data_IF_402391756331
#
_entry.id   IF_402391756331
#
_cell.length_a   1.000
_cell.length_b   1.000
_cell.length_c   1.000
_cell.angle_alpha   90.00
_cell.angle_beta   90.00
_cell.angle_gamma   90.00
#
_symmetry.space_group_name_H-M   'P 1'
#
loop_
_entity.id
_entity.type
_entity.pdbx_description
1 polymer ?
#
# COMPACT_ATOMS: atom_id res chain seq x y z
N UNK A 1 -38.19 -27.59 41.15
CA UNK A 1 -39.72 -26.96 41.68
C UNK A 1 -39.48 -25.66 42.19
N UNK A 2 -39.75 -24.15 41.75
CA UNK A 2 -40.58 -23.54 41.07
C UNK A 2 -39.97 -22.77 40.01
N UNK A 3 -41.02 -22.39 38.92
CA UNK A 3 -41.25 -21.62 37.62
C UNK A 3 -41.40 -20.45 38.23
N UNK A 4 -40.69 -19.36 37.42
CA UNK A 4 -41.46 -17.99 36.84
C UNK A 4 -41.11 -17.31 35.61
N UNK A 5 -42.54 -17.34 34.74
CA UNK A 5 -42.45 -17.06 33.72
C UNK A 5 -42.68 -15.34 33.80
N UNK A 6 -42.77 -14.47 33.07
CA UNK A 6 -43.31 -13.54 32.47
C UNK A 6 -41.90 -12.32 32.09
N UNK A 7 -42.14 -11.29 31.35
CA UNK A 7 -43.18 -11.46 30.27
C UNK A 7 -42.29 -10.92 28.84
N UNK A 8 -42.62 -11.37 27.82
CA UNK A 8 -41.91 -10.61 26.17
C UNK A 8 -43.29 -9.83 25.99
N UNK A 9 -43.02 -8.35 25.87
CA UNK A 9 -43.83 -7.47 25.08
C UNK A 9 -43.38 -7.41 22.98
N UNK A 10 -44.60 -7.49 22.44
CA UNK A 10 -44.61 -7.33 21.33
C UNK A 10 -45.08 -5.95 20.96
N UNK A 11 -44.38 -5.55 20.20
CA UNK A 11 -44.93 -4.02 19.68
C UNK A 11 -45.42 -3.89 18.34
N UNK A 12 -46.57 -4.10 18.21
CA UNK A 12 -47.39 -3.97 16.60
C UNK A 12 -47.04 -2.49 16.22
N UNK A 13 -46.79 -2.19 14.91
CA UNK A 13 -46.76 -1.24 14.54
C UNK A 13 -47.76 -0.89 13.69
N UNK A 14 -48.93 -0.24 13.98
CA UNK A 14 -50.92 0.17 13.28
C UNK A 14 -49.83 1.11 12.14
N UNK A 15 -50.39 0.61 10.71
CA UNK A 15 -49.74 1.24 9.31
C UNK A 15 -51.26 2.32 8.97
N UNK A 16 -50.96 3.61 9.27
CA UNK A 16 -51.95 4.31 8.64
C UNK A 16 -52.33 5.00 7.33
N UNK A 17 -53.38 4.83 6.46
CA UNK A 17 -53.69 4.97 5.40
C UNK A 17 -53.60 6.02 5.05
N UNK A 18 -53.72 7.06 4.24
CA UNK A 18 -53.81 8.04 3.43
C UNK A 18 -54.57 8.06 2.47
N UNK A 19 -55.58 9.31 2.38
CA UNK A 19 -56.68 9.63 1.49
C UNK A 19 -56.60 10.07 0.55
N UNK A 20 -56.89 9.39 -0.98
CA UNK A 20 -56.58 10.17 -2.94
C UNK A 20 -57.75 11.00 -2.31
N UNK A 21 -57.48 12.35 -3.25
CA UNK A 21 -58.55 13.68 -3.44
C UNK A 21 -58.33 13.62 -5.17
N UNK A 22 -59.42 13.38 -5.64
CA UNK A 22 -60.33 13.43 -6.81
C UNK A 22 -60.82 15.13 -7.42
N UNK A 23 -60.29 15.23 -8.49
CA UNK A 23 -60.65 16.97 -8.40
C UNK A 23 -60.96 16.68 -10.15
N UNK A 24 -61.83 16.69 -10.61
CA UNK A 24 -62.31 16.47 -11.98
C UNK A 24 -62.54 17.46 -12.91
N UNK A 25 -62.45 17.42 -14.52
CA UNK A 25 -62.75 18.17 -15.89
C UNK A 25 -61.78 19.68 -15.64
N UNK A 26 -62.25 20.06 -17.10
CA UNK A 26 -62.56 19.70 -18.11
C UNK A 26 -62.07 20.63 -19.46
N UNK A 27 -62.41 20.55 -20.55
CA UNK A 27 -62.73 21.65 -21.67
C UNK A 27 -61.30 21.69 -22.79
N UNK A 28 -60.39 21.57 -23.70
CA UNK A 28 -61.03 21.72 -25.20
C UNK A 28 -61.07 23.01 -25.78
N UNK A 29 -60.22 22.73 -26.46
CA UNK A 29 -59.89 23.31 -28.28
C UNK A 29 -59.44 24.85 -28.64
N UNK A 30 -58.46 24.12 -29.87
CA UNK A 30 -58.95 24.92 -31.04
C UNK A 30 -58.14 26.53 -31.19
N UNK A 31 -56.66 26.47 -31.61
CA UNK A 31 -56.80 27.33 -33.45
C UNK A 31 -56.14 28.73 -33.14
N UNK A 32 -55.18 28.91 -33.90
CA UNK A 32 -55.32 30.60 -33.94
C UNK A 32 -54.13 30.91 -34.88
N UNK A 33 -53.42 30.80 -35.40
CA UNK A 33 -52.19 31.60 -36.53
C UNK A 33 -52.23 32.72 -36.12
N UNK A 34 -50.72 33.48 -35.58
CA UNK A 34 -50.36 34.54 -36.37
C UNK A 34 -49.13 34.84 -36.43
N UNK A 35 -48.29 35.07 -37.65
CA UNK A 35 -46.92 35.12 -38.05
C UNK A 35 -46.63 36.84 -37.57
N UNK A 36 -45.48 36.87 -37.02
CA UNK A 36 -45.08 38.52 -37.33
C UNK A 36 -43.71 38.39 -36.82
N UNK A 37 -42.70 38.52 -38.19
CA UNK A 37 -41.68 38.51 -38.21
C UNK A 37 -40.71 39.45 -38.01
N UNK A 38 -39.29 39.30 -37.72
CA UNK A 38 -38.52 40.22 -36.95
C UNK A 38 -37.35 40.06 -36.82
N UNK A 39 -36.88 40.24 -38.25
CA UNK A 39 -35.46 39.77 -38.69
C UNK A 39 -34.37 40.04 -37.46
N UNK A 40 -33.44 39.22 -36.90
CA UNK A 40 -32.16 39.71 -36.49
C UNK A 40 -30.79 38.47 -36.45
N UNK A 41 -30.01 39.39 -37.59
CA UNK A 41 -29.04 38.39 -38.08
C UNK A 41 -28.50 37.45 -37.16
N UNK A 42 -28.35 35.95 -37.69
CA UNK A 42 -26.93 35.61 -37.31
C UNK A 42 -25.33 36.36 -37.89
N UNK A 43 -24.83 36.86 -36.43
CA UNK A 43 -23.76 37.13 -36.05
C UNK A 43 -22.63 35.61 -36.40
N UNK A 44 -22.13 35.10 -36.86
CA UNK A 44 -21.23 34.22 -37.17
C UNK A 44 -19.84 34.87 -36.77
N UNK A 45 -19.07 35.25 -35.73
CA UNK A 45 -17.51 35.25 -35.87
C UNK A 45 -16.68 34.12 -36.46
N UNK A 46 -16.36 34.43 -37.54
CA UNK A 46 -15.56 33.82 -38.38
C UNK A 46 -14.38 34.43 -37.58
N UNK A 47 -12.77 33.87 -36.65
CA UNK A 47 -11.79 34.09 -36.47
C UNK A 47 -11.20 33.75 -35.31
N UNK A 48 -10.24 32.65 -34.98
CA UNK A 48 -9.10 32.83 -35.99
C UNK A 48 -7.98 30.88 -35.38
N UNK A 49 -7.93 29.91 -36.45
CA UNK A 49 -7.05 29.15 -35.73
C UNK A 49 -5.74 29.48 -35.93
N UNK A 50 -5.92 30.08 -34.39
CA UNK A 50 -3.98 30.20 -34.25
C UNK A 50 -3.85 28.82 -33.31
N UNK A 51 -2.70 27.89 -33.91
CA UNK A 51 -2.01 26.88 -33.31
C UNK A 51 -0.61 27.97 -32.97
N UNK A 52 0.09 28.05 -31.00
CA UNK A 52 1.02 28.19 -30.95
C UNK A 52 1.65 26.88 -31.22
N UNK A 53 2.37 26.61 -31.79
CA UNK A 53 3.67 25.68 -32.23
C UNK A 53 4.13 25.59 -30.91
N UNK A 54 4.22 24.68 -29.65
CA UNK A 54 4.80 24.18 -28.97
C UNK A 54 5.92 23.50 -28.48
N UNK A 55 6.83 24.59 -28.76
CA UNK A 55 8.06 24.67 -28.74
C UNK A 55 9.11 23.74 -28.09
N UNK A 56 9.53 22.61 -28.16
CA UNK A 56 9.61 21.52 -26.72
C UNK A 56 11.21 22.26 -26.33
N UNK A 57 10.38 22.55 -24.78
CA UNK A 57 11.79 23.02 -23.52
C UNK A 57 12.44 21.86 -23.03
N UNK A 58 13.24 21.22 -23.73
CA UNK A 58 14.27 19.95 -23.19
C UNK A 58 15.11 20.84 -21.84
N UNK A 59 15.48 21.22 -20.61
CA UNK A 59 16.31 21.41 -19.79
C UNK A 59 17.55 20.30 -19.81
N UNK A 60 18.40 20.91 -20.74
CA UNK A 60 19.43 20.13 -21.48
C UNK A 60 20.51 20.32 -19.98
N UNK A 61 20.45 19.32 -19.12
CA UNK A 61 21.50 19.64 -17.85
C UNK A 61 22.78 19.57 -19.15
N UNK A 62 23.56 20.36 -18.36
CA UNK A 62 25.33 20.42 -19.17
C UNK A 62 26.03 19.32 -18.17
N UNK A 63 26.51 18.26 -18.89
CA UNK A 63 27.03 16.88 -18.43
C UNK A 63 28.89 17.76 -18.77
N UNK A 64 29.46 18.31 -17.73
CA UNK A 64 30.65 18.51 -17.80
C UNK A 64 31.42 17.24 -17.46
N UNK A 65 31.71 16.82 -18.76
CA UNK A 65 33.23 15.58 -18.71
C UNK A 65 34.60 16.63 -19.35
N UNK A 66 35.25 16.17 -18.71
CA UNK A 66 36.61 16.79 -18.87
C UNK A 66 37.09 15.84 -20.21
N UNK A 67 37.36 16.31 -21.06
CA UNK A 67 37.77 15.04 -22.28
C UNK A 67 39.51 14.85 -21.42
N UNK A 68 39.63 13.63 -22.08
CA UNK A 68 41.07 13.76 -21.07
C UNK A 68 41.67 12.59 -22.55
N UNK A 69 42.28 13.33 -23.13
CA UNK A 69 42.95 12.84 -24.38
C UNK A 69 44.11 11.48 -24.30
N UNK A 70 43.84 10.49 -24.93
CA UNK A 70 44.41 9.31 -24.97
C UNK A 70 45.12 9.20 -25.93
N UNK A 71 46.70 9.01 -26.20
CA UNK A 71 47.49 9.27 -27.30
C UNK A 71 47.46 7.53 -28.01
N UNK A 72 47.63 7.64 -29.38
CA UNK A 72 47.40 5.76 -29.73
C UNK A 72 48.62 5.00 -29.42
N UNK A 73 48.00 3.70 -29.60
CA UNK A 73 49.04 2.26 -29.78
C UNK A 73 49.72 2.43 -30.73
N UNK A 74 51.21 2.11 -30.51
CA UNK A 74 52.04 1.13 -31.93
C UNK A 74 51.80 -0.33 -31.33
N UNK A 75 51.31 -1.50 -32.09
CA UNK A 75 51.17 -2.59 -31.77
C UNK A 75 52.73 -3.78 -32.50
N UNK A 76 53.51 -4.26 -31.25
CA UNK A 76 54.70 -5.27 -31.25
C UNK A 76 54.11 -6.76 -30.70
N UNK A 77 53.88 -7.77 -31.25
CA UNK A 77 53.72 -9.29 -30.72
C UNK A 77 55.20 -9.48 -30.74
N UNK A 78 55.76 -10.46 -29.87
CA UNK A 78 57.01 -11.38 -30.33
C UNK A 78 56.01 -13.07 -29.73
N UNK A 79 56.75 -13.80 -31.20
CA UNK A 79 56.36 -15.08 -31.21
C UNK A 79 56.91 -16.23 -30.13
N UNK A 80 56.24 -17.16 -30.23
CA UNK A 80 56.55 -19.02 -29.28
C UNK A 80 57.85 -19.54 -29.24
N UNK A 81 57.79 -20.34 -28.41
CA UNK A 81 58.43 -21.75 -29.00
C UNK A 81 57.80 -22.71 -28.58
N UNK A 82 58.10 -23.64 -29.23
CA UNK A 82 57.63 -25.01 -29.14
C UNK A 82 57.44 -26.15 -27.56
N UNK A 83 56.65 -27.08 -27.73
CA UNK A 83 56.23 -28.06 -26.85
C UNK A 83 57.33 -28.93 -26.77
N UNK A 84 57.60 -30.07 -25.91
CA UNK A 84 56.90 -31.25 -26.19
C UNK A 84 56.75 -32.41 -24.60
N UNK A 85 55.54 -32.87 -24.91
CA UNK A 85 55.61 -34.22 -24.34
C UNK A 85 55.03 -34.48 -23.20
N UNK A 86 53.37 -35.01 -23.10
CA UNK A 86 53.23 -36.32 -22.53
C UNK A 86 53.29 -36.91 -20.79
N UNK A 87 51.87 -36.96 -20.39
CA UNK A 87 51.70 -37.80 -19.23
C UNK A 87 50.15 -37.57 -18.45
N UNK A 88 49.19 -38.53 -18.75
CA UNK A 88 48.16 -38.67 -18.21
C UNK A 88 48.82 -39.62 -16.75
N UNK A 89 48.01 -38.64 -15.30
CA UNK A 89 47.81 -39.35 -13.91
C UNK A 89 46.46 -38.06 -13.36
N UNK A 90 45.33 -39.10 -13.06
CA UNK A 90 44.78 -38.58 -11.96
C UNK A 90 45.04 -39.35 -10.81
N UNK A 91 44.89 -38.81 -9.06
CA UNK A 91 44.73 -39.90 -8.55
C UNK A 91 43.79 -38.96 -7.53
N UNK A 92 42.70 -39.75 -7.24
CA UNK A 92 41.98 -39.51 -5.76
C UNK A 92 43.15 -39.65 -4.29
N UNK A 93 42.21 -38.92 -3.27
CA UNK A 93 42.01 -39.26 -2.05
C UNK A 93 42.49 -38.54 -1.10
N UNK A 94 41.74 -38.46 -0.10
CA UNK A 94 42.14 -38.45 1.60
C UNK A 94 42.69 -36.96 1.96
N UNK A 95 42.02 -36.31 3.26
CA UNK A 95 41.62 -36.66 4.83
C UNK A 95 41.31 -35.60 4.94
N UNK A 96 40.25 -35.78 6.51
CA UNK A 96 40.28 -35.77 7.95
C UNK A 96 41.15 -34.65 8.87
N UNK A 97 39.76 -34.09 9.29
CA UNK A 97 39.59 -33.60 10.36
C UNK A 97 40.63 -32.95 11.65
N UNK A 98 40.12 -32.11 12.50
CA UNK A 98 39.92 -32.01 13.90
C UNK A 98 40.20 -30.70 14.41
N UNK A 99 39.40 -30.21 15.48
CA UNK A 99 39.62 -29.87 16.57
C UNK A 99 40.03 -28.76 17.27
N UNK A 100 39.06 -27.65 18.05
CA UNK A 100 39.10 -27.38 18.95
C UNK A 100 39.87 -25.76 19.42
N UNK A 101 38.45 -24.98 20.00
CA UNK A 101 38.67 -23.91 20.78
C UNK A 101 37.84 -22.63 21.09
N UNK A 102 37.10 -23.12 22.37
CA UNK A 102 36.64 -22.04 22.95
C UNK A 102 36.84 -21.11 24.02
N UNK A 103 36.10 -19.73 23.75
CA UNK A 103 36.92 -18.61 25.28
C UNK A 103 35.39 -17.49 24.94
N UNK A 104 34.44 -17.86 25.78
CA UNK A 104 33.57 -16.15 26.25
C UNK A 104 34.35 -16.06 27.17
N UNK A 105 34.06 -14.50 26.82
CA UNK A 105 34.17 -13.39 27.25
C UNK A 105 33.89 -11.81 27.24
N UNK A 106 32.61 -11.51 27.36
CA UNK A 106 32.29 -10.08 26.54
C UNK A 106 33.41 -8.88 26.67
N UNK A 107 33.25 -7.99 25.62
CA UNK A 107 34.17 -6.64 25.44
C UNK A 107 33.25 -5.74 24.82
N UNK A 108 32.68 -4.71 24.92
CA UNK A 108 31.61 -3.73 24.10
C UNK A 108 33.24 -2.67 23.61
N UNK A 109 33.80 -2.77 22.11
CA UNK A 109 34.17 -2.09 21.29
C UNK A 109 33.64 -0.76 20.43
N UNK A 110 33.55 -0.26 20.84
CA UNK A 110 33.19 1.26 20.09
C UNK A 110 34.76 1.61 19.24
N UNK A 111 34.81 1.35 17.85
CA UNK A 111 36.07 1.77 17.53
C UNK A 111 35.54 2.56 16.03
N UNK A 112 35.18 3.86 15.94
CA UNK A 112 34.78 4.49 14.49
C UNK A 112 36.13 4.53 13.74
N UNK A 113 36.22 4.16 12.30
CA UNK A 113 37.59 4.38 11.35
C UNK A 113 36.57 4.43 10.36
N UNK A 114 37.06 5.79 9.31
CA UNK A 114 37.07 5.85 8.16
C UNK A 114 37.30 4.93 6.96
N UNK A 115 36.71 5.06 5.62
CA UNK A 115 36.54 4.29 4.48
C UNK A 115 38.18 4.48 3.37
N UNK A 116 38.85 3.55 3.34
CA UNK A 116 38.93 3.35 1.68
C UNK A 116 39.50 2.68 1.33
N UNK A 117 39.07 1.69 -0.05
CA UNK A 117 39.50 1.10 -1.28
C UNK A 117 40.19 -0.43 -1.23
N UNK A 118 39.50 -1.02 -1.46
CA UNK A 118 40.17 -2.83 -2.21
C UNK A 118 39.43 -3.64 -0.84
N UNK A 119 38.35 -3.93 -1.29
CA UNK A 119 37.66 -5.43 -0.40
C UNK A 119 37.00 -5.93 -1.31
N UNK A 120 36.87 -7.65 -1.72
CA UNK A 120 35.92 -8.28 -2.16
C UNK A 120 34.44 -8.31 -1.58
N UNK A 121 33.47 -8.05 -2.12
CA UNK A 121 32.32 -8.34 -2.20
C UNK A 121 31.76 -9.37 -1.15
N UNK A 122 31.97 -10.03 0.06
CA UNK A 122 31.32 -11.11 0.48
C UNK A 122 30.30 -11.74 0.26
N UNK A 123 29.56 -12.26 -0.48
CA UNK A 123 27.81 -12.79 -0.46
C UNK A 123 27.70 -13.65 0.40
N UNK A 124 26.38 -13.25 1.24
CA UNK A 124 25.88 -14.57 1.98
C UNK A 124 25.83 -14.14 3.70
N UNK A 125 24.29 -14.99 3.99
CA UNK A 125 24.14 -14.64 5.76
C UNK A 125 22.64 -14.36 4.96
N UNK A 126 22.25 -16.23 5.41
CA UNK A 126 20.95 -16.56 5.81
C UNK A 126 20.93 -16.28 7.28
N UNK A 127 19.50 -16.04 7.90
CA UNK A 127 19.12 -15.55 8.98
C UNK A 127 19.05 -16.74 9.83
N UNK A 128 19.65 -16.55 11.07
CA UNK A 128 19.05 -17.61 12.46
C UNK A 128 18.52 -16.77 13.83
N UNK A 129 17.78 -16.71 14.90
CA UNK A 129 17.22 -16.39 15.51
C UNK A 129 18.13 -15.88 17.06
N UNK A 130 17.52 -14.50 17.33
CA UNK A 130 17.86 -14.10 17.91
C UNK A 130 19.32 -13.13 18.42
N UNK A 131 19.40 -11.80 18.59
CA UNK A 131 20.39 -11.36 18.35
C UNK A 131 21.08 -9.83 17.79
N UNK A 132 21.41 -8.81 18.46
CA UNK A 132 21.11 -7.57 17.73
C UNK A 132 21.75 -7.19 16.71
N UNK A 133 21.29 -6.24 15.48
CA UNK A 133 21.24 -6.98 13.90
C UNK A 133 22.11 -5.02 13.84
N UNK A 134 23.63 -5.21 13.60
CA UNK A 134 24.39 -4.69 13.40
C UNK A 134 25.07 -5.19 11.53
N UNK A 135 25.06 -4.24 10.81
CA UNK A 135 25.01 -4.82 8.99
C UNK A 135 24.44 -5.86 8.34
N UNK A 136 23.66 -5.41 7.63
CA UNK A 136 23.10 -5.45 6.16
C UNK A 136 22.48 -6.66 6.11
N UNK A 137 21.07 -6.75 5.82
CA UNK A 137 20.19 -8.29 6.51
C UNK A 137 19.52 -7.99 4.89
N UNK A 138 19.38 -8.80 4.27
CA UNK A 138 18.28 -9.21 2.48
C UNK A 138 17.41 -9.97 3.15
N UNK A 139 16.28 -9.38 2.93
CA UNK A 139 14.77 -10.68 3.34
C UNK A 139 14.41 -10.37 1.92
N UNK A 140 14.24 -11.80 1.65
CA UNK A 140 13.37 -12.09 0.34
C UNK A 140 12.55 -13.46 0.71
N UNK A 141 10.69 -12.81 0.20
CA UNK A 141 9.95 -13.34 -0.14
C UNK A 141 9.05 -13.43 -1.49
N UNK A 142 9.04 -14.35 -2.18
CA UNK A 142 8.06 -14.30 -3.39
C UNK A 142 8.68 -13.28 -4.27
N UNK A 143 10.00 -13.06 -4.57
CA UNK A 143 9.97 -12.11 -5.40
C UNK A 143 10.36 -10.74 -5.09
N UNK A 144 9.51 -10.68 -3.56
CA UNK A 144 9.67 -9.11 -2.90
C UNK A 144 10.67 -8.99 -2.28
N UNK A 145 11.87 -8.21 -1.96
CA UNK A 145 12.72 -8.05 -1.14
C UNK A 145 13.53 -6.45 -0.62
N UNK A 146 13.84 -6.63 0.81
CA UNK A 146 14.41 -5.47 0.88
C UNK A 146 16.02 -5.71 1.99
N UNK A 147 16.84 -4.80 1.36
CA UNK A 147 18.05 -4.71 2.28
C UNK A 147 17.60 -3.94 3.76
N UNK A 148 18.10 -4.23 4.16
CA UNK A 148 17.77 -3.70 5.82
C UNK A 148 19.52 -3.13 6.54
N UNK A 149 19.47 -1.93 6.84
CA UNK A 149 20.38 -1.18 7.86
C UNK A 149 19.67 -0.70 9.16
N UNK A 150 20.07 -0.28 10.09
CA UNK A 150 20.21 0.70 11.48
C UNK A 150 20.94 1.28 11.01
N UNK A 151 20.39 2.36 11.41
CA UNK A 151 21.51 3.98 11.98
C UNK A 151 20.61 4.22 13.49
N UNK A 152 21.20 5.26 13.82
CA UNK A 152 20.84 6.21 15.58
C UNK A 152 20.67 8.04 14.60
N UNK A 153 20.04 8.21 15.12
CA UNK A 153 19.79 9.58 15.27
C UNK A 153 18.72 10.24 16.21
N UNK A 154 19.84 11.35 17.05
CA UNK A 154 18.59 12.09 18.01
C UNK A 154 18.87 10.93 19.23
N UNK A 155 19.44 10.02 19.29
CA UNK A 155 19.97 8.93 20.92
C UNK A 155 18.40 7.71 19.94
N UNK A 156 17.31 7.42 19.44
CA UNK A 156 16.64 6.63 18.77
C UNK A 156 17.46 5.88 17.49
N UNK A 157 17.13 4.69 17.84
CA UNK A 157 17.85 3.58 16.85
C UNK A 157 15.92 3.27 15.53
N UNK A 158 17.00 3.43 14.30
CA UNK A 158 16.05 3.34 13.57
C UNK A 158 16.53 2.04 12.50
N UNK A 159 15.23 1.48 11.81
CA UNK A 159 15.99 0.62 10.88
C UNK A 159 15.03 1.38 9.24
N UNK A 160 16.47 1.43 8.49
CA UNK A 160 15.74 1.52 7.14
C UNK A 160 16.06 0.31 6.05
N UNK A 161 14.64 0.28 5.22
CA UNK A 161 14.24 -0.65 4.38
C UNK A 161 14.45 -0.28 2.85
N UNK A 162 15.08 -0.41 2.22
CA UNK A 162 15.33 -0.21 1.12
C UNK A 162 14.70 -1.33 -0.09
N UNK A 163 13.05 -0.96 -0.73
CA UNK A 163 12.79 -2.05 -1.01
C UNK A 163 12.62 -1.84 -2.64
N UNK A 164 12.80 -2.93 -3.58
CA UNK A 164 12.58 -2.70 -4.90
C UNK A 164 11.47 -3.82 -5.68
N UNK A 165 10.72 -3.00 -6.09
CA UNK A 165 9.32 -3.34 -7.07
C UNK A 165 9.42 -2.66 -7.71
N UNK A 166 8.40 -3.98 -8.73
CA UNK A 166 8.03 -3.86 -9.61
C UNK A 166 9.29 -2.30 -10.94
N UNK A 167 10.48 -2.17 -11.20
CA UNK A 167 11.67 -1.10 -11.00
C UNK A 167 11.70 -0.09 -10.18
N UNK A 168 10.76 -0.37 -9.80
CA UNK A 168 11.18 1.02 -8.43
C UNK A 168 11.66 1.10 -7.59
N UNK A 169 13.18 1.64 -6.92
CA UNK A 169 13.46 1.38 -5.18
C UNK A 169 12.76 3.23 -4.84
N UNK A 170 12.29 2.09 -3.57
CA UNK A 170 11.69 3.43 -2.69
C UNK A 170 12.22 2.93 -0.93
N UNK A 171 12.67 3.58 -0.23
CA UNK A 171 12.80 3.31 0.96
C UNK A 171 12.06 3.62 2.24
N UNK A 172 11.94 2.76 3.63
CA UNK A 172 11.14 3.22 4.40
C UNK A 172 12.20 3.56 5.59
N UNK A 173 11.23 3.59 6.81
CA UNK A 173 12.53 4.45 7.96
C UNK A 173 11.10 3.07 9.17
N UNK A 174 12.14 3.02 9.96
CA UNK A 174 10.86 2.11 10.95
C UNK A 174 11.64 2.16 12.35
N UNK A 175 10.85 2.80 13.04
CA UNK A 175 11.05 2.51 14.60
C UNK A 175 11.18 1.19 14.89
N UNK A 176 11.66 1.10 16.45
CA UNK A 176 12.35 -0.78 16.85
C UNK A 176 12.01 -0.58 17.91
N UNK A 177 10.71 -1.43 18.44
CA UNK A 177 10.63 -1.68 19.46
C UNK A 177 9.85 -3.76 19.97
N UNK A 178 10.10 -3.54 20.97
CA UNK A 178 9.63 -5.16 21.77
C UNK A 178 8.20 -5.35 22.00
N UNK A 179 7.44 -6.23 21.66
CA UNK A 179 6.22 -7.19 21.94
C UNK A 179 6.27 -7.98 22.30
N UNK A 180 5.95 -8.77 23.43
CA UNK A 180 5.60 -10.39 23.90
C UNK A 180 7.63 -10.72 23.82
N UNK A 181 8.10 -9.78 24.14
CA UNK A 181 9.77 -10.62 24.22
C UNK A 181 9.85 -10.72 22.61
N UNK A 182 9.47 -10.01 21.40
CA UNK A 182 10.02 -10.42 19.96
C UNK A 182 10.00 -8.88 19.67
N UNK A 183 10.99 -8.81 18.61
CA UNK A 183 11.19 -7.51 17.89
C UNK A 183 10.34 -7.17 16.91
N UNK A 184 9.51 -5.62 16.73
CA UNK A 184 8.83 -5.41 15.96
C UNK A 184 9.31 -4.05 15.33
N UNK A 185 8.86 -3.54 14.34
CA UNK A 185 8.61 -2.59 13.44
C UNK A 185 7.64 -1.41 13.28
N UNK A 186 7.87 -0.26 13.40
CA UNK A 186 6.48 1.00 13.04
C UNK A 186 7.44 1.46 12.20
N UNK A 187 5.89 1.91 11.09
CA UNK A 187 6.64 3.05 9.97
C UNK A 187 6.73 4.49 10.34
N UNK A 188 7.68 4.64 10.00
CA UNK A 188 8.48 6.60 10.40
C UNK A 188 8.04 7.29 9.54
N UNK A 189 7.11 8.13 9.57
CA UNK A 189 7.16 9.01 8.49
C UNK A 189 8.47 10.01 7.76
N UNK A 190 8.58 10.49 6.98
CA UNK A 190 9.30 11.19 6.25
C UNK A 190 9.02 12.46 6.48
N UNK A 191 7.46 12.75 6.36
CA UNK A 191 7.37 14.29 6.61
C UNK A 191 6.73 14.37 7.76
N UNK A 192 7.13 15.28 8.97
CA UNK A 192 6.19 15.92 9.29
C UNK A 192 5.53 17.05 9.07
N UNK A 193 4.72 17.84 9.25
CA UNK A 193 3.37 18.81 8.97
C UNK A 193 3.90 19.77 9.70
N UNK A 194 3.12 21.40 9.14
CA UNK A 194 2.63 22.33 10.01
C UNK A 194 1.28 21.76 10.72
N UNK A 195 1.47 22.47 12.04
CA UNK A 195 0.27 21.98 12.89
C UNK A 195 -1.09 22.24 12.28
N UNK A 196 -1.41 23.63 11.67
CA UNK A 196 -2.66 23.68 10.72
C UNK A 196 -3.24 22.57 9.58
N UNK A 197 -1.99 22.09 9.09
CA UNK A 197 -1.96 20.91 8.14
C UNK A 197 -2.88 19.55 9.11
N UNK A 198 -2.60 19.42 10.00
CA UNK A 198 -2.94 18.66 10.61
C UNK A 198 -4.49 18.80 10.97
N UNK A 199 -4.50 19.91 11.53
CA UNK A 199 -5.65 20.94 11.85
C UNK A 199 -6.56 20.67 10.48
N UNK A 200 -6.29 21.11 9.64
CA UNK A 200 -6.86 20.47 8.23
C UNK A 200 -7.59 19.41 8.13
N UNK A 201 -6.42 18.09 8.00
CA UNK A 201 -7.19 16.68 8.07
C UNK A 201 -8.39 16.36 8.62
N UNK A 202 -8.39 16.84 9.37
CA UNK A 202 -9.98 16.50 10.87
C UNK A 202 -11.24 17.21 10.25
N UNK A 203 -10.81 18.54 9.74
CA UNK A 203 -11.66 19.57 9.63
C UNK A 203 -13.04 18.76 8.63
N UNK A 204 -14.30 18.64 9.31
CA UNK A 204 -14.94 18.86 8.03
C UNK A 204 -15.00 19.94 6.70
N UNK A 205 -14.79 20.20 5.83
CA UNK A 205 -15.12 20.79 4.58
C UNK A 205 -16.91 21.39 4.84
N UNK A 206 -16.45 22.26 4.76
CA UNK A 206 -17.94 23.60 4.55
C UNK A 206 -19.08 23.26 4.13
N UNK A 207 -19.09 21.88 2.79
CA UNK A 207 -20.07 21.34 1.82
C UNK A 207 -18.95 20.54 1.06
N UNK A 208 -19.64 19.21 0.92
CA UNK A 208 -18.93 18.13 0.46
C UNK A 208 -18.76 18.40 -0.99
N UNK A 209 -17.65 17.52 -1.61
CA UNK A 209 -16.58 18.28 -2.93
C UNK A 209 -16.80 16.76 -3.68
N UNK A 210 -17.35 17.42 -5.17
CA UNK A 210 -16.94 16.36 -5.89
C UNK A 210 -16.00 16.49 -6.51
N UNK A 211 -14.75 15.00 -6.50
CA UNK A 211 -13.38 15.12 -6.52
C UNK A 211 -13.75 14.11 -8.18
N UNK A 212 -12.75 14.22 -9.08
CA UNK A 212 -12.57 13.63 -10.69
C UNK A 212 -11.13 13.48 -10.32
N UNK A 213 -10.75 12.27 -10.10
CA UNK A 213 -10.15 11.54 -9.76
C UNK A 213 -8.89 11.37 -11.05
N UNK A 214 -9.16 11.15 -12.12
CA UNK A 214 -8.40 11.43 -13.27
C UNK A 214 -8.18 9.95 -14.15
N UNK A 215 -8.06 9.06 -12.79
CA UNK A 215 -7.86 7.67 -13.00
C UNK A 215 -9.03 6.72 -13.55
N UNK A 216 -10.39 7.66 -13.86
CA UNK A 216 -11.54 6.46 -14.29
C UNK A 216 -11.34 5.64 -15.45
N UNK A 217 -10.39 6.40 -16.03
CA UNK A 217 -10.03 5.52 -17.74
C UNK A 217 -9.00 4.72 -17.84
N UNK A 218 -7.77 4.43 -16.49
CA UNK A 218 -6.85 3.50 -16.26
C UNK A 218 -7.22 2.11 -16.17
N UNK A 219 -6.66 1.39 -16.86
CA UNK A 219 -7.06 0.25 -16.82
C UNK A 219 -7.22 -1.01 -15.48
N UNK A 220 -6.70 -0.37 -14.59
CA UNK A 220 -6.49 -1.00 -12.61
C UNK A 220 -7.81 -0.75 -12.24
N UNK A 221 -8.92 0.38 -12.55
CA UNK A 221 -10.36 0.90 -12.38
C UNK A 221 -11.02 -0.18 -12.79
N UNK A 222 -10.86 -0.21 -14.61
CA UNK A 222 -11.97 -0.96 -15.14
C UNK A 222 -11.75 -2.41 -14.56
N UNK A 223 -10.84 -2.83 -14.19
CA UNK A 223 -10.04 -4.42 -13.69
C UNK A 223 -10.59 -4.38 -12.12
N UNK A 224 -10.56 -3.47 -11.34
CA UNK A 224 -11.58 -3.50 -9.78
C UNK A 224 -12.59 -3.03 -9.48
N UNK A 225 -13.21 -2.25 -10.88
CA UNK A 225 -14.65 -1.49 -10.72
C UNK A 225 -15.71 -2.21 -9.96
N UNK A 226 -15.89 -3.40 -10.16
CA UNK A 226 -16.76 -4.29 -9.23
C UNK A 226 -16.63 -4.55 -7.68
N UNK A 227 -15.34 -4.64 -7.36
CA UNK A 227 -15.24 -4.17 -6.02
C UNK A 227 -15.09 -3.18 -5.10
N UNK A 228 -14.18 -1.90 -6.02
CA UNK A 228 -14.25 -1.00 -5.31
C UNK A 228 -14.83 0.05 -6.09
N UNK A 229 -15.44 1.35 -5.12
CA UNK A 229 -15.82 2.38 -5.56
C UNK A 229 -15.49 3.28 -4.78
N UNK A 230 -14.82 4.59 -5.13
CA UNK A 230 -14.93 6.02 -4.04
C UNK A 230 -15.83 6.42 -3.62
N UNK A 231 -15.96 7.75 -3.14
CA UNK A 231 -17.58 7.94 -2.49
C UNK A 231 -17.71 9.14 -3.34
N UNK A 232 -18.87 9.15 -3.83
CA UNK A 232 -19.57 10.29 -4.59
C UNK A 232 -19.21 11.97 -4.65
N UNK A 233 -18.92 11.93 -3.16
CA UNK A 233 -18.67 13.19 -2.81
C UNK A 233 -17.75 12.99 -1.80
N UNK A 234 -17.13 14.02 -1.01
CA UNK A 234 -15.80 14.02 0.22
C UNK A 234 -16.45 15.08 0.81
N UNK A 235 -16.85 14.61 2.33
CA UNK A 235 -17.36 15.81 3.19
C UNK A 235 -16.16 16.34 3.88
N UNK A 236 -15.20 15.77 4.08
CA UNK A 236 -13.88 15.75 5.30
C UNK A 236 -12.29 15.49 4.42
N UNK A 237 -11.46 15.84 4.46
CA UNK A 237 -10.32 15.48 4.10
C UNK A 237 -10.02 13.58 4.31
N UNK A 238 -10.41 13.27 5.60
CA UNK A 238 -10.27 11.86 5.89
C UNK A 238 -11.09 11.14 5.08
N UNK A 239 -12.53 11.15 4.28
CA UNK A 239 -12.79 10.71 2.96
C UNK A 239 -11.90 10.57 1.96
N UNK A 240 -11.50 11.45 1.84
CA UNK A 240 -10.71 11.52 0.55
C UNK A 240 -9.05 10.75 0.68
N UNK A 241 -8.89 11.11 1.50
CA UNK A 241 -7.52 9.90 1.93
C UNK A 241 -8.06 8.35 1.84
N UNK A 242 -9.01 7.99 2.37
CA UNK A 242 -9.61 6.72 2.49
C UNK A 242 -9.52 6.07 1.29
N UNK A 243 -10.31 6.73 0.40
CA UNK A 243 -10.29 6.30 -0.85
C UNK A 243 -9.02 6.40 -1.90
N UNK A 244 -7.99 7.68 -1.18
CA UNK A 244 -6.59 7.59 -2.04
C UNK A 244 -5.91 6.39 -1.93
N UNK A 245 -5.71 5.53 -0.40
CA UNK A 245 -5.26 4.69 0.49
C UNK A 245 -5.28 3.65 -0.10
N UNK A 246 -6.97 3.23 -1.00
CA UNK A 246 -7.66 1.68 -1.36
C UNK A 246 -7.29 2.14 -2.47
N UNK A 247 -7.22 3.18 -3.71
CA UNK A 247 -7.03 3.37 -4.44
C UNK A 247 -5.34 2.82 -5.30
N UNK A 248 -4.37 3.88 -4.21
CA UNK A 248 -3.39 3.52 -4.77
C UNK A 248 -2.57 2.36 -4.74
N UNK A 249 -3.35 1.40 -3.20
CA UNK A 249 -2.99 0.23 -3.02
C UNK A 249 -3.77 -1.19 -4.32
N UNK A 250 -4.73 -0.52 -5.09
CA UNK A 250 -5.21 -1.78 -5.61
C UNK A 250 -4.64 -1.20 -7.36
N UNK A 251 -4.21 0.24 -7.66
CA UNK A 251 -3.36 0.65 -9.08
C UNK A 251 -1.49 0.13 -8.77
N UNK A 252 -1.06 -0.09 -7.56
CA UNK A 252 -0.33 -0.59 -7.41
C UNK A 252 -0.43 -2.25 -7.69
N UNK A 253 -1.02 -2.77 -7.10
CA UNK A 253 -1.14 -4.09 -7.04
C UNK A 253 -1.58 -4.79 -8.82
N UNK A 254 -2.12 -3.59 -9.41
CA UNK A 254 -2.48 -4.04 -10.74
C UNK A 254 -1.39 -4.12 -11.45
N UNK A 255 -0.66 -2.76 -11.84
CA UNK A 255 1.00 -2.53 -12.10
C UNK A 255 1.73 -3.82 -11.64
N UNK A 256 1.71 -3.92 -10.78
CA UNK A 256 3.16 -5.42 -9.98
C UNK A 256 2.63 -6.63 -10.75
N UNK A 257 1.39 -6.76 -11.43
CA UNK A 257 0.55 -8.30 -11.59
C UNK A 257 0.25 -8.30 -13.25
N UNK A 258 0.63 -7.25 -13.95
CA UNK A 258 -0.15 -6.68 -15.24
C UNK A 258 -0.43 -7.61 -16.21
N UNK A 259 1.03 -8.32 -16.40
CA UNK A 259 1.33 -9.85 -17.03
C UNK A 259 0.02 -10.71 -16.72
N UNK A 260 0.20 -11.19 -15.51
CA UNK A 260 -0.83 -12.36 -15.01
C UNK A 260 -2.19 -11.82 -14.89
N UNK A 261 -2.83 -10.74 -15.13
CA UNK A 261 -4.51 -10.09 -14.24
C UNK A 261 -5.30 -10.52 -15.59
N UNK A 262 -5.02 -10.79 -16.71
CA UNK A 262 -5.92 -10.89 -17.73
C UNK A 262 -6.26 -13.07 -17.65
N UNK A 263 -5.11 -13.61 -17.06
CA UNK A 263 -5.18 -15.31 -17.12
C UNK A 263 -6.06 -15.43 -15.72
N UNK A 264 -5.51 -14.40 -14.94
CA UNK A 264 -6.43 -14.93 -13.33
C UNK A 264 -7.93 -14.32 -13.37
N UNK A 265 -8.17 -12.99 -13.91
CA UNK A 265 -10.08 -12.95 -14.63
C UNK A 265 -9.85 -13.67 -15.09
N UNK A 266 -9.63 -14.88 -16.26
CA UNK A 266 -10.75 -15.82 -16.69
C UNK A 266 -10.53 -16.60 -16.50
N UNK A 267 -10.05 -16.96 -15.42
CA UNK A 267 -9.70 -18.33 -14.37
C UNK A 267 -10.92 -18.17 -13.26
N UNK A 268 -11.19 -17.36 -12.90
CA UNK A 268 -11.91 -16.41 -11.91
C UNK A 268 -13.24 -15.76 -12.75
N UNK A 269 -13.91 -15.50 -13.64
CA UNK A 269 -14.76 -15.10 -14.36
C UNK A 269 -16.21 -15.41 -13.21
N UNK A 270 -16.38 -16.61 -12.88
CA UNK A 270 -17.75 -16.86 -12.16
C UNK A 270 -17.63 -16.98 -10.56
N UNK A 271 -15.77 -16.57 -10.16
CA UNK A 271 -16.05 -16.62 -8.90
C UNK A 271 -16.94 -15.48 -8.24
N UNK A 272 -17.35 -15.86 -6.84
CA UNK A 272 -17.94 -14.61 -5.90
C UNK A 272 -16.93 -13.64 -5.53
N UNK A 273 -17.42 -12.54 -5.53
CA UNK A 273 -16.82 -11.41 -5.07
C UNK A 273 -17.14 -10.79 -3.92
N UNK A 274 -17.27 -10.63 -2.85
CA UNK A 274 -17.86 -9.29 -1.28
C UNK A 274 -17.08 -8.04 -1.70
N UNK A 275 -17.48 -6.88 -2.57
CA UNK A 275 -16.82 -5.57 -2.54
C UNK A 275 -16.70 -4.82 -1.66
N UNK A 276 -16.01 -4.00 -1.42
CA UNK A 276 -15.83 -3.29 0.13
C UNK A 276 -16.68 -2.50 0.21
N UNK A 277 -17.87 -2.56 0.84
CA UNK A 277 -18.86 -1.38 1.88
C UNK A 277 -18.64 -0.55 1.50
N UNK A 278 -19.52 0.51 1.98
CA UNK A 278 -19.77 1.98 3.02
C UNK A 278 -19.02 1.75 4.25
N UNK A 279 -19.89 1.07 4.94
CA UNK A 279 -19.48 0.55 5.91
C UNK A 279 -18.18 0.09 6.64
N UNK A 280 -17.60 -0.93 5.51
CA UNK A 280 -15.89 -0.64 5.38
C UNK A 280 -14.92 0.33 5.10
N UNK A 281 -15.66 0.92 4.21
CA UNK A 281 -14.88 2.06 3.99
C UNK A 281 -15.12 3.54 4.76
N UNK A 282 -15.84 3.60 6.17
CA UNK A 282 -16.40 4.17 7.34
C UNK A 282 -15.23 3.64 8.23
N UNK A 283 -15.00 2.70 8.25
CA UNK A 283 -14.02 1.99 9.46
C UNK A 283 -12.66 2.27 9.19
N UNK A 284 -12.36 2.39 7.68
CA UNK A 284 -10.79 2.64 7.39
C UNK A 284 -10.68 4.14 7.16
N UNK A 285 -11.84 4.89 7.26
CA UNK A 285 -11.89 6.46 7.49
C UNK A 285 -11.74 6.99 8.67
N UNK A 286 -12.25 5.78 9.67
CA UNK A 286 -11.34 6.03 11.35
C UNK A 286 -10.01 5.57 11.48
N UNK A 287 -9.73 4.78 10.43
CA UNK A 287 -8.40 4.33 10.78
C UNK A 287 -7.41 5.73 10.30
N UNK A 288 -7.90 6.46 9.16
CA UNK A 288 -7.11 6.71 8.62
C UNK A 288 -6.80 8.17 9.11
N UNK A 289 -8.00 8.48 9.86
CA UNK A 289 -8.34 9.66 10.93
C UNK A 289 -7.38 9.35 12.40
N UNK A 290 -7.07 8.19 13.00
CA UNK A 290 -6.34 7.67 14.06
C UNK A 290 -4.86 7.91 13.23
N UNK A 291 -4.37 7.43 12.01
CA UNK A 291 -2.81 7.28 11.43
C UNK A 291 -2.66 9.04 11.49
N UNK A 292 -3.37 9.94 10.90
CA UNK A 292 -3.44 11.56 10.92
C UNK A 292 -2.81 12.09 12.30
N UNK A 293 -3.26 11.00 13.10
CA UNK A 293 -3.21 11.73 14.52
C UNK A 293 -1.80 11.13 15.08
N UNK A 294 -1.53 9.88 14.63
CA UNK A 294 0.13 9.53 15.05
C UNK A 294 0.89 9.83 14.33
N UNK A 295 0.52 10.33 13.28
CA UNK A 295 1.65 11.32 12.83
C UNK A 295 2.18 12.75 13.20
N UNK A 296 0.79 13.14 13.58
CA UNK A 296 1.24 14.05 13.99
C UNK A 296 1.88 14.35 15.41
N UNK A 297 1.13 13.67 16.40
CA UNK A 297 1.71 13.10 17.79
C UNK A 297 3.60 12.49 17.41
N UNK A 298 3.95 12.19 16.15
CA UNK A 298 5.04 11.71 16.08
C UNK A 298 5.08 10.05 16.67
N UNK A 299 4.08 9.62 16.86
CA UNK A 299 4.02 8.67 17.66
C UNK A 299 2.94 7.23 17.07
N UNK A 300 4.20 6.47 16.32
CA UNK A 300 3.62 5.28 15.24
C UNK A 300 2.57 4.42 15.45
N UNK A 301 1.86 4.32 14.93
CA UNK A 301 0.76 3.27 15.11
C UNK A 301 1.40 1.68 15.27
N UNK A 302 1.32 1.28 16.20
CA UNK A 302 2.25 -0.09 16.88
C UNK A 302 1.09 -1.73 16.86
N UNK A 303 1.87 -2.59 16.51
CA UNK A 303 1.12 -3.89 16.46
C UNK A 303 0.16 -4.27 17.85
N UNK A 304 0.50 -3.88 18.97
CA UNK A 304 0.56 -4.40 19.83
C UNK A 304 -1.04 -3.38 20.19
N UNK A 305 -1.76 -2.34 19.68
CA UNK A 305 -2.71 -1.39 19.89
C UNK A 305 -3.90 -1.38 19.25
N UNK A 306 -3.43 -2.43 17.91
CA UNK A 306 -3.96 -2.76 16.61
C UNK A 306 -3.98 -3.95 16.61
N UNK A 307 -3.90 -5.18 17.70
CA UNK A 307 -4.27 -5.94 17.23
C UNK A 307 -5.20 -6.73 18.44
N UNK A 308 -5.24 -5.54 19.38
CA UNK A 308 -6.63 -6.15 20.26
C UNK A 308 -7.54 -5.60 20.09
N UNK A 309 -7.86 -4.59 18.74
CA UNK A 309 -9.69 -4.00 18.35
C UNK A 309 -9.36 -4.67 17.13
N UNK A 310 -10.67 -4.98 17.56
CA UNK A 310 -11.59 -6.22 16.44
C UNK A 310 -12.18 -5.27 15.18
N UNK A 311 -12.04 -4.46 15.31
CA UNK A 311 -12.67 -3.15 14.34
C UNK A 311 -11.79 -2.30 13.35
N UNK A 312 -10.47 -3.16 14.02
CA UNK A 312 -9.26 -2.92 12.83
C UNK A 312 -9.39 -3.54 11.94
N UNK A 313 -9.06 -3.03 10.88
CA UNK A 313 -9.16 -3.59 9.29
C UNK A 313 -7.45 -3.02 8.58
N UNK A 314 -7.26 -4.58 8.49
CA UNK A 314 -6.16 -4.82 7.40
C UNK A 314 -6.33 -4.62 6.09
N UNK A 315 -5.73 -4.18 5.42
CA UNK A 315 -5.54 -4.72 4.10
C UNK A 315 -4.30 -5.38 3.78
N UNK A 316 -4.58 -6.26 3.04
CA UNK A 316 -3.83 -7.50 2.79
C UNK A 316 -2.54 -6.68 1.77
N UNK A 317 -1.48 -6.72 1.39
CA UNK A 317 0.00 -6.08 0.62
C UNK A 317 0.78 -6.89 0.17
N UNK A 318 0.36 -8.33 0.37
CA UNK A 318 1.55 -9.46 -0.44
C UNK A 318 0.26 -10.64 -0.27
N UNK A 319 0.72 -11.31 -1.37
CA UNK A 319 -0.65 -12.71 -1.36
C UNK A 319 -0.27 -13.71 -0.45
N UNK A 320 -1.31 -14.03 0.67
CA UNK A 320 -0.93 -15.36 1.44
C UNK A 320 -1.58 -16.31 0.61
N UNK A 321 -0.89 -17.86 0.50
CA UNK A 321 -1.63 -19.06 0.94
C UNK A 321 -1.74 -19.08 2.48
N UNK A 322 -3.47 -19.16 2.76
CA UNK A 322 -3.78 -19.75 4.08
C UNK A 322 -4.19 -20.44 4.15
N UNK A 323 -5.01 -21.33 5.27
CA UNK A 323 -5.98 -22.32 5.44
C UNK A 323 -6.90 -21.94 6.23
N UNK A 324 -8.44 -22.31 5.96
CA UNK A 324 -9.51 -21.87 6.59
C UNK A 324 -9.49 -22.63 7.78
N UNK A 325 -10.18 -21.97 9.03
CA UNK A 325 -9.76 -22.43 10.29
C UNK A 325 -11.27 -23.51 10.82
N UNK A 326 -12.16 -23.91 9.98
CA UNK A 326 -13.28 -24.35 9.76
C UNK A 326 -12.62 -26.09 9.38
N UNK A 327 -12.27 -25.96 8.28
CA UNK A 327 -11.78 -27.20 6.88
C UNK A 327 -11.18 -27.50 6.55
N UNK A 328 -9.61 -26.91 7.02
CA UNK A 328 -8.40 -26.72 6.96
C UNK A 328 -8.24 -26.89 5.00
N UNK A 329 -9.06 -26.07 4.28
CA UNK A 329 -9.18 -25.96 2.95
C UNK A 329 -8.17 -24.82 2.48
N UNK A 330 -7.17 -24.99 1.76
CA UNK A 330 -6.53 -23.87 1.26
C UNK A 330 -7.32 -22.94 -0.02
N UNK A 331 -7.17 -21.55 0.97
CA UNK A 331 -7.12 -20.42 0.31
C UNK A 331 -6.29 -19.47 -0.05
N UNK A 332 -6.41 -18.55 -0.56
CA UNK A 332 -5.14 -17.10 -1.28
C UNK A 332 -6.21 -15.96 -0.69
N UNK A 333 -5.58 -15.27 0.20
CA UNK A 333 -5.68 -14.04 0.30
C UNK A 333 -4.79 -13.35 -0.73
N UNK A 334 -5.44 -12.42 -1.84
CA UNK A 334 -4.52 -11.71 -2.58
C UNK A 334 -4.59 -10.29 -1.98
N UNK A 335 -4.14 -9.22 -2.54
CA UNK A 335 -3.50 -7.77 -1.99
C UNK A 335 -4.88 -6.84 -2.27
N UNK A 336 -5.34 -6.38 -1.41
CA UNK A 336 -6.46 -5.14 -1.57
C UNK A 336 -7.60 -6.10 -1.39
N UNK A 337 -7.71 -7.21 -1.07
CA UNK A 337 -8.84 -7.66 0.49
C UNK A 337 -8.41 -7.38 1.70
N UNK A 338 -9.19 -6.86 2.84
CA UNK A 338 -9.94 -6.52 3.78
C UNK A 338 -10.06 -7.42 4.82
N UNK A 339 -9.40 -7.70 5.63
CA UNK A 339 -9.08 -8.57 6.93
C UNK A 339 -9.47 -8.31 8.43
N UNK A 340 -9.94 -8.70 9.18
CA UNK A 340 -10.31 -7.78 10.66
C UNK A 340 -9.82 -9.16 11.92
N UNK A 341 -9.47 -9.12 13.07
CA UNK A 341 -9.47 -9.97 13.81
C UNK A 341 -10.88 -10.26 13.64
N UNK A 342 -11.08 -11.91 14.32
CA UNK A 342 -11.76 -12.50 14.88
C UNK A 342 -12.12 -12.77 16.62
N UNK A 343 -11.23 -12.48 17.24
CA UNK A 343 -10.54 -12.28 18.12
C UNK A 343 -9.62 -11.58 18.43
N UNK A 344 -9.72 -10.67 20.14
CA UNK A 344 -7.72 -9.90 20.48
C UNK A 344 -6.87 -10.41 20.53
N UNK A 345 -5.47 -10.25 19.91
CA UNK A 345 -4.69 -11.16 19.98
C UNK A 345 -3.64 -11.00 21.37
N UNK A 346 -3.63 -12.14 21.97
CA UNK A 346 -2.74 -11.94 23.53
C UNK A 346 -1.35 -11.77 22.81
N UNK A 347 -0.56 -11.11 24.10
CA UNK A 347 0.28 -10.66 24.02
C UNK A 347 1.43 -12.04 23.82
N UNK A 348 2.63 -11.70 23.19
CA UNK A 348 3.59 -13.18 22.92
C UNK A 348 2.70 -14.37 21.65
N UNK A 349 1.51 -14.19 21.91
CA UNK A 349 0.75 -14.76 20.44
C UNK A 349 1.66 -14.69 18.88
N UNK A 350 1.97 -15.59 18.30
CA UNK A 350 3.14 -15.39 16.99
C UNK A 350 2.32 -14.82 15.76
N UNK A 351 0.56 -15.47 16.34
CA UNK A 351 -0.53 -15.44 15.21
C UNK A 351 -1.71 -14.74 15.95
N UNK A 352 -2.59 -14.51 14.19
CA UNK A 352 -4.11 -14.29 14.95
C UNK A 352 -5.09 -15.20 14.35
N UNK A 353 -5.97 -15.04 14.26
CA UNK A 353 -7.48 -15.63 13.41
C UNK A 353 -8.02 -14.33 13.35
N UNK A 354 -8.30 -14.20 11.92
CA UNK A 354 -8.91 -13.39 10.74
C UNK A 354 -9.92 -13.55 9.86
N UNK A 355 -10.99 -12.78 10.37
CA UNK A 355 -12.50 -12.68 9.57
C UNK A 355 -11.88 -12.36 8.04
N UNK A 356 -12.34 -12.81 6.96
CA UNK A 356 -12.16 -12.13 5.82
C UNK A 356 -13.58 -11.07 6.07
N UNK A 357 -13.39 -10.03 5.14
CA UNK A 357 -14.31 -9.20 5.49
C UNK A 357 -15.03 -8.35 3.59
N UNK A 358 -14.09 -8.55 3.30
CA UNK A 358 -13.77 -8.32 1.71
C UNK A 358 -13.10 -10.06 0.86
N UNK A 359 -13.96 -9.75 -0.22
CA UNK A 359 -13.10 -10.69 -1.30
C UNK A 359 -13.12 -10.46 -2.30
N UNK A 360 -11.86 -10.76 -3.27
CA UNK A 360 -12.05 -10.45 -4.80
C UNK A 360 -12.66 -11.74 -5.21
N UNK A 361 -12.92 -11.66 -6.34
CA UNK A 361 -13.02 -12.65 -7.49
C UNK A 361 -11.50 -13.93 -7.35
N UNK A 362 -11.83 -15.20 -6.77
CA UNK A 362 -10.41 -16.01 -6.70
C UNK A 362 -9.85 -16.18 -5.43
N UNK A 363 -10.05 -14.96 -4.64
CA UNK A 363 -9.67 -14.69 -3.10
C UNK A 363 -10.71 -15.75 -2.15
N UNK A 364 -9.69 -16.04 -1.01
CA UNK A 364 -10.69 -16.35 0.33
C UNK A 364 -12.16 -16.19 0.74
N UNK A 365 -12.96 -16.61 0.59
CA UNK A 365 -14.33 -16.24 0.80
C UNK A 365 -14.80 -15.60 1.82
N UNK A 366 -15.60 -14.13 1.70
CA UNK A 366 -15.84 -13.30 3.12
C UNK A 366 -16.39 -14.20 4.02
N UNK A 367 -16.20 -13.63 5.17
CA UNK A 367 -16.72 -14.32 6.65
C UNK A 367 -15.97 -15.74 6.86
N UNK A 368 -14.63 -16.61 5.58
CA UNK A 368 -14.14 -17.25 6.15
C UNK A 368 -12.43 -16.87 7.35
N UNK A 369 -12.50 -17.69 8.17
CA UNK A 369 -11.59 -17.98 9.12
C UNK A 369 -10.27 -18.16 8.84
N UNK A 370 -9.09 -17.32 8.93
CA UNK A 370 -8.16 -17.71 8.84
C UNK A 370 -6.81 -17.07 9.18
N UNK A 371 -6.04 -18.03 9.57
CA UNK A 371 -4.48 -18.07 10.55
C UNK A 371 -3.67 -16.90 9.67
N UNK A 372 -3.08 -15.88 10.16
CA UNK A 372 -2.32 -14.99 9.76
C UNK A 372 -0.88 -14.59 10.64
N UNK A 373 -0.12 -14.81 10.41
CA UNK A 373 1.13 -14.38 11.38
C UNK A 373 1.16 -12.75 11.88
N UNK A 374 1.38 -12.72 13.10
CA UNK A 374 1.48 -11.09 13.94
C UNK A 374 2.72 -10.35 12.60
N UNK A 375 3.51 -10.94 12.38
CA UNK A 375 4.33 -10.75 11.29
C UNK A 375 3.76 -9.92 10.47
N UNK A 376 3.16 -10.64 9.61
CA UNK A 376 2.24 -10.09 8.47
C UNK A 376 1.49 -8.74 8.93
N UNK A 377 0.42 -8.71 9.62
CA UNK A 377 -0.14 -8.46 10.14
C UNK A 377 0.43 -6.84 10.44
N UNK A 378 1.98 -6.95 11.09
CA UNK A 378 2.75 -5.70 11.46
C UNK A 378 3.19 -4.91 9.65
N UNK A 379 3.36 -6.11 8.50
CA UNK A 379 3.79 -5.53 7.27
C UNK A 379 2.35 -4.81 7.01
N UNK A 380 1.14 -4.86 7.20
CA UNK A 380 0.12 -4.58 6.53
C UNK A 380 -0.03 -3.40 7.14
N UNK A 381 -0.33 -3.32 8.43
CA UNK A 381 -0.39 -2.09 9.20
C UNK A 381 1.01 -0.81 8.61
N UNK A 382 1.70 -1.01 8.99
CA UNK A 382 3.18 -0.38 8.42
C UNK A 382 3.05 0.01 6.68
N UNK A 383 2.44 -0.73 6.02
CA UNK A 383 1.67 -0.59 4.34
C UNK A 383 0.66 0.46 4.60
N UNK A 384 0.18 0.41 5.56
CA UNK A 384 -0.93 1.31 5.49
C UNK A 384 -0.83 2.61 6.07
N UNK A 385 0.04 2.70 7.08
CA UNK A 385 1.02 3.89 7.57
C UNK A 385 1.60 4.77 6.89
N UNK A 386 2.31 4.30 5.62
CA UNK A 386 2.98 4.54 4.80
C UNK A 386 2.05 5.38 3.36
N UNK A 387 0.99 4.71 2.88
CA UNK A 387 -0.11 5.06 2.22
C UNK A 387 -0.61 6.21 3.13
N UNK A 388 -1.30 6.25 3.74
CA UNK A 388 -1.45 7.34 4.59
C UNK A 388 -0.91 8.52 4.21
N UNK A 389 0.59 8.80 4.69
CA UNK A 389 1.73 9.09 4.19
C UNK A 389 1.57 9.91 3.12
N UNK A 390 1.22 9.13 1.77
CA UNK A 390 1.70 9.52 0.71
C UNK A 390 0.56 10.11 0.19
N UNK A 391 -0.81 9.71 0.97
CA UNK A 391 -2.02 10.68 0.65
C UNK A 391 -1.81 12.26 1.21
N UNK A 392 -1.46 12.06 2.58
CA UNK A 392 -0.95 13.20 2.62
C UNK A 392 -0.42 14.46 1.57
N UNK A 393 0.83 13.38 1.45
CA UNK A 393 1.69 14.48 0.36
C UNK A 393 0.80 15.00 -0.96
N UNK A 394 0.42 13.54 -1.44
CA UNK A 394 -0.43 14.37 -2.59
C UNK A 394 -1.27 14.90 -2.67
N UNK A 395 -2.35 15.24 -1.43
CA UNK A 395 -3.29 15.91 -0.93
C UNK A 395 -3.03 17.41 -1.07
N UNK A 396 -1.59 17.37 -0.14
CA UNK A 396 -1.57 18.75 0.04
C UNK A 396 -0.81 19.46 -1.12
N UNK A 397 -0.53 18.39 -2.58
CA UNK A 397 0.17 19.01 -3.88
C UNK A 397 -0.84 19.36 -4.59
N UNK A 398 -2.17 18.89 -4.50
CA UNK A 398 -3.64 18.49 -5.02
C UNK A 398 -3.90 19.97 -3.93
N UNK A 399 -4.02 20.52 -3.03
CA UNK A 399 -5.14 21.58 -2.44
C UNK A 399 -4.26 21.68 -1.17
N UNK A 400 -3.04 23.49 -1.74
CA UNK A 400 -1.83 23.43 -1.23
C UNK A 400 -2.16 24.61 0.13
N UNK A 401 -3.29 25.27 -0.06
CA UNK A 401 -3.82 25.94 1.01
C UNK A 401 -5.48 25.59 1.63
N UNK A 402 -5.27 24.53 1.18
CA UNK A 402 -6.09 23.46 2.17
C UNK A 402 -7.53 24.15 1.49
N UNK A 403 -7.66 25.02 0.67
CA UNK A 403 -8.79 25.41 -0.37
C UNK A 403 -9.32 23.48 -0.54
N UNK A 404 -10.78 24.02 -0.71
CA UNK A 404 -11.63 22.62 -1.57
C UNK A 404 -10.59 22.77 -2.55
N UNK A 405 -11.05 21.40 -2.98
CA UNK A 405 -10.72 21.17 -4.85
C UNK A 405 -11.43 22.34 -6.00
N UNK A 406 -10.90 23.04 -6.44
CA UNK A 406 -10.95 23.84 -7.59
C UNK A 406 -11.99 23.03 -8.14
N UNK A 407 -12.55 23.08 -9.18
CA UNK A 407 -13.88 22.37 -10.32
C UNK A 407 -12.94 23.05 -11.14
#
# INVERSE_FOLDING_TARGET
MFLNKSLIVFVALTVASVPAFAGRGGGRSSGGSRSSGGSRSSYSPSRSSYTPSRSSYSPSRSSYTPSRSTPSRPSYTPSRPSTPNRGTYTPNRGGTVNRGGNYNRGGTVNRGGNYNRGGTVNRGGNYNRGGTVNRGGNYNRGGRGYTQRSYVRGGNTYVQRTYVRGGNTYVRNYNTYSWGGRGYYSYSPFYHYNSWYYGYCYRPWYTPVFWSWGWANDPWYGYYGYYYRPYPTYAAPAYWLTDFVIADLLAERYAANAAANAAYAQANANAAATPISDEVKEQIKIQVEAEVKAHQDQRPVQIDTVVTDTRHIFAVTEELNVTTTADNAPCSLTEGDLIRLANPVAQGDASATMTVVTAKKGSCAAGALVTISVRDLTNFQNEFSARVEKGMEKMKTDMPDGSKPQQ
#
